data_IF_181097620168
#
_entry.id   IF_181097620168
#
_cell.length_a   1.000
_cell.length_b   1.000
_cell.length_c   1.000
_cell.angle_alpha   90.00
_cell.angle_beta   90.00
_cell.angle_gamma   90.00
#
_symmetry.space_group_name_H-M   'P 1'
#
loop_
_entity.id
_entity.type
_entity.pdbx_description
1 polymer ?
#
# COMPACT_ATOMS: atom_id res chain seq x y z
N UNK A 1 -4.45 -9.24 12.20
CA UNK A 1 -3.60 -9.28 10.63
C UNK A 1 -2.50 -8.25 11.43
N UNK A 2 -0.78 -9.00 11.01
CA UNK A 2 0.20 -8.50 11.72
C UNK A 2 0.88 -7.90 10.65
N UNK A 3 1.59 -6.46 10.97
CA UNK A 3 2.30 -5.99 9.87
C UNK A 3 3.84 -6.01 10.18
N UNK A 4 4.62 -5.55 8.77
CA UNK A 4 5.90 -5.69 8.81
C UNK A 4 6.30 -4.17 9.52
N UNK A 5 7.47 -3.90 10.83
CA UNK A 5 7.58 -2.50 10.75
C UNK A 5 8.84 -2.10 10.61
N UNK A 6 8.83 -1.30 10.08
CA UNK A 6 10.58 -0.62 9.33
C UNK A 6 11.47 -0.07 10.73
N UNK A 7 10.83 0.31 11.62
CA UNK A 7 11.39 1.08 12.75
C UNK A 7 11.71 -0.32 13.92
N UNK A 8 11.19 -1.21 13.91
CA UNK A 8 11.15 -2.46 14.26
C UNK A 8 12.22 -3.80 14.46
N UNK A 9 12.76 -3.16 13.62
CA UNK A 9 13.99 -4.65 12.78
C UNK A 9 12.94 -5.66 12.10
N UNK A 10 12.31 -5.01 10.91
CA UNK A 10 11.36 -5.97 10.11
C UNK A 10 10.29 -7.34 11.11
N UNK A 11 10.28 -6.62 12.08
CA UNK A 11 9.68 -7.62 13.08
C UNK A 11 8.35 -7.20 13.04
N UNK A 12 7.22 -8.94 13.12
CA UNK A 12 5.45 -8.12 13.20
C UNK A 12 5.32 -7.42 14.02
N UNK A 13 4.32 -6.13 14.02
CA UNK A 13 4.06 -5.86 14.79
C UNK A 13 2.12 -5.34 14.60
N UNK A 14 1.53 -4.82 15.81
CA UNK A 14 0.57 -4.36 15.72
C UNK A 14 -0.13 -3.47 14.80
N UNK A 15 -1.40 -3.38 14.20
CA UNK A 15 -1.78 -2.75 13.30
C UNK A 15 -1.87 -1.13 13.96
N UNK A 16 -1.94 -0.79 15.24
CA UNK A 16 -1.78 0.54 15.76
C UNK A 16 -0.73 0.77 15.34
N UNK A 17 0.26 0.08 16.12
CA UNK A 17 1.92 0.52 16.21
C UNK A 17 2.03 0.73 14.52
N UNK A 18 1.78 0.09 13.76
CA UNK A 18 2.23 0.26 12.09
C UNK A 18 1.48 1.54 11.75
N UNK A 19 0.56 1.99 12.10
CA UNK A 19 -0.22 3.30 11.70
C UNK A 19 0.37 4.38 12.48
N UNK A 20 0.41 4.16 13.78
CA UNK A 20 1.33 5.19 14.44
C UNK A 20 2.89 5.80 13.72
N UNK A 21 3.58 4.68 13.24
CA UNK A 21 5.07 4.71 12.85
C UNK A 21 5.09 5.63 11.39
N UNK A 22 3.95 5.42 10.57
CA UNK A 22 3.33 5.99 9.38
C UNK A 22 3.23 7.60 9.49
N UNK A 23 2.29 7.47 10.45
CA UNK A 23 2.02 9.48 10.99
C UNK A 23 3.04 9.86 11.57
N UNK A 24 4.13 9.50 12.41
CA UNK A 24 5.35 9.88 12.80
C UNK A 24 6.14 10.19 11.32
N UNK A 25 6.26 9.18 10.92
CA UNK A 25 6.87 9.55 9.67
C UNK A 25 6.60 10.67 8.69
N UNK A 26 5.54 10.71 8.62
CA UNK A 26 4.85 12.06 7.94
C UNK A 26 5.38 13.41 8.78
N UNK A 27 5.37 13.28 9.83
CA UNK A 27 5.39 14.16 10.81
C UNK A 27 7.25 14.45 11.15
N UNK A 28 7.68 14.00 10.60
CA UNK A 28 9.41 13.66 10.34
C UNK A 28 9.77 14.02 9.51
N UNK A 29 8.84 14.13 8.27
CA UNK A 29 9.43 14.51 6.56
C UNK A 29 8.75 16.21 7.00
N UNK A 30 7.77 16.46 7.48
CA UNK A 30 7.21 18.07 7.50
C UNK A 30 8.18 18.72 8.42
N UNK A 31 8.74 17.88 9.76
CA UNK A 31 9.79 18.80 10.12
C UNK A 31 10.95 18.94 10.02
N UNK A 32 11.13 18.04 8.40
CA UNK A 32 12.57 17.72 7.85
C UNK A 32 13.72 17.24 8.78
N UNK A 33 13.50 16.52 9.82
CA UNK A 33 13.57 15.34 10.69
C UNK A 33 13.79 13.99 10.61
N UNK A 34 15.09 13.20 10.69
CA UNK A 34 15.00 11.69 10.57
C UNK A 34 14.96 11.25 11.73
N UNK A 35 13.86 9.86 11.86
CA UNK A 35 13.51 8.82 12.84
C UNK A 35 14.24 7.47 12.22
N UNK A 36 14.56 7.11 13.85
CA UNK A 36 15.39 5.98 13.46
C UNK A 36 14.67 4.56 14.05
N UNK A 37 15.43 3.70 14.45
CA UNK A 37 14.83 2.69 14.88
C UNK A 37 14.34 2.93 16.60
N UNK A 38 13.24 2.39 16.96
CA UNK A 38 12.84 2.33 18.05
C UNK A 38 12.65 4.27 18.94
N UNK A 39 12.38 5.30 17.53
CA UNK A 39 12.50 6.57 17.74
C UNK A 39 11.30 6.83 18.94
N UNK A 40 10.77 6.30 19.45
CA UNK A 40 9.21 6.22 20.82
C UNK A 40 10.13 6.19 21.71
N UNK A 41 11.30 5.87 21.91
CA UNK A 41 12.09 6.04 23.14
C UNK A 41 12.63 7.18 23.31
N UNK A 42 13.00 7.92 22.63
CA UNK A 42 13.71 9.46 22.14
C UNK A 42 12.44 10.10 23.23
N UNK A 43 12.73 10.65 23.89
CA UNK A 43 12.16 11.76 24.72
C UNK A 43 11.34 13.04 23.96
N UNK A 44 11.77 13.40 22.77
CA UNK A 44 11.04 14.42 21.70
C UNK A 44 10.05 13.62 20.95
N UNK A 45 10.11 12.09 20.39
CA UNK A 45 9.09 11.33 19.74
C UNK A 45 8.03 11.18 20.68
N UNK A 46 8.33 10.59 22.22
CA UNK A 46 7.77 9.73 23.07
C UNK A 46 6.52 10.11 23.15
N UNK A 47 6.28 11.55 23.58
CA UNK A 47 5.28 12.07 23.91
C UNK A 47 4.13 12.29 22.60
N UNK A 48 4.35 12.79 21.59
CA UNK A 48 3.86 12.09 20.24
C UNK A 48 3.21 11.25 19.83
N UNK A 49 4.13 10.09 20.14
CA UNK A 49 3.67 8.59 19.93
C UNK A 49 3.07 8.27 20.76
N UNK A 50 2.82 8.48 22.06
CA UNK A 50 1.78 7.99 23.04
C UNK A 50 0.68 8.42 22.97
N UNK A 51 0.40 9.82 22.26
CA UNK A 51 -0.73 10.40 22.34
C UNK A 51 -0.95 9.85 20.81
N UNK A 52 -0.63 9.21 19.18
CA UNK A 52 -1.01 9.18 18.60
C UNK A 52 -1.81 7.63 18.83
N UNK A 53 -0.90 7.03 19.02
CA UNK A 53 -0.83 5.43 19.71
C UNK A 53 -2.43 4.73 20.18
N UNK A 54 -2.93 5.47 21.10
CA UNK A 54 -4.29 5.84 21.46
C UNK A 54 -5.23 6.04 20.92
N UNK A 55 -4.95 6.78 19.95
CA UNK A 55 -5.82 7.20 18.43
C UNK A 55 -6.51 5.68 17.76
N UNK A 56 -4.86 5.56 17.43
CA UNK A 56 -4.61 4.67 15.92
C UNK A 56 -5.70 3.37 16.49
N UNK A 57 -5.42 2.91 18.09
CA UNK A 57 -6.13 1.88 18.98
C UNK A 57 -7.68 1.82 18.80
N UNK A 58 -8.20 3.22 18.59
CA UNK A 58 -9.47 4.06 18.60
C UNK A 58 -10.05 2.95 17.31
N UNK A 59 -8.83 3.97 16.27
CA UNK A 59 -9.34 3.68 14.77
C UNK A 59 -9.76 2.61 14.45
N UNK A 60 -8.60 1.75 15.11
CA UNK A 60 -8.52 -0.12 14.76
C UNK A 60 -9.77 -0.84 15.10
N UNK A 61 -9.85 -0.34 16.37
CA UNK A 61 -11.46 -1.13 16.85
C UNK A 61 -12.91 -1.18 15.46
N UNK A 62 -12.79 0.02 15.26
CA UNK A 62 -13.89 1.12 14.49
C UNK A 62 -13.64 0.69 12.70
N UNK A 63 -12.37 0.60 12.45
CA UNK A 63 -12.54 0.20 11.08
C UNK A 63 -11.28 -0.86 10.66
N UNK A 64 -11.27 -1.43 9.10
CA UNK A 64 -10.58 -2.54 9.05
C UNK A 64 -9.08 -1.38 8.98
N UNK A 65 -8.01 -2.31 9.55
CA UNK A 65 -6.45 -1.92 9.48
C UNK A 65 -6.14 -1.66 7.84
N UNK A 66 -6.38 -2.28 7.61
CA UNK A 66 -6.27 -2.02 5.90
C UNK A 66 -6.71 -0.80 5.13
N UNK A 67 -8.28 -0.19 5.58
CA UNK A 67 -8.43 0.48 4.98
C UNK A 67 -8.16 1.98 5.54
N UNK A 68 -7.60 1.88 6.72
CA UNK A 68 -6.73 2.89 7.71
C UNK A 68 -5.63 3.44 6.57
N UNK A 69 -4.78 2.02 6.64
CA UNK A 69 -3.42 1.91 6.05
C UNK A 69 -3.76 2.78 4.63
N UNK A 70 -4.76 2.44 3.91
CA UNK A 70 -4.77 2.89 2.72
C UNK A 70 -5.01 4.31 2.60
N UNK A 71 -6.12 4.68 3.82
CA UNK A 71 -6.54 6.60 3.62
C UNK A 71 -5.21 6.99 3.72
N UNK A 72 -4.18 6.40 4.63
CA UNK A 72 -3.00 7.08 4.90
C UNK A 72 -2.50 7.09 3.98
N UNK A 73 -1.95 6.42 2.73
CA UNK A 73 -1.30 6.20 1.68
C UNK A 73 -1.55 7.07 0.57
N UNK A 74 -2.75 7.64 0.51
CA UNK A 74 -3.74 8.18 -0.42
C UNK A 74 -3.04 9.70 -0.23
N UNK A 75 -2.83 10.06 -1.92
CA UNK A 75 -2.21 11.40 -2.49
C UNK A 75 -3.30 12.76 -1.52
N UNK A 76 -5.01 12.59 -1.31
CA UNK A 76 -5.57 13.31 0.03
C UNK A 76 -4.93 13.55 1.03
N UNK A 77 -4.09 12.86 2.22
CA UNK A 77 -3.91 12.46 3.47
C UNK A 77 -2.76 13.10 3.16
N UNK A 78 -1.29 12.93 2.37
CA UNK A 78 -0.25 13.24 1.93
C UNK A 78 0.55 14.17 3.50
N UNK A 79 -0.28 15.72 4.05
CA UNK A 79 0.29 16.55 4.38
C UNK A 79 -0.69 16.20 6.01
N UNK A 80 -1.73 15.10 6.30
CA UNK A 80 -1.82 14.72 7.30
C UNK A 80 -1.27 13.63 8.56
N UNK A 81 -0.42 14.17 9.16
CA UNK A 81 0.43 14.05 10.55
C UNK A 81 -0.55 14.21 11.96
N UNK A 82 -1.76 13.95 11.59
CA UNK A 82 -3.20 13.57 12.98
C UNK A 82 -3.53 12.38 12.53
N UNK A 83 -4.16 11.62 13.74
CA UNK A 83 -4.76 10.70 13.13
C UNK A 83 -6.38 11.33 14.20
N UNK A 84 -6.49 12.35 14.51
CA UNK A 84 -7.49 13.37 15.00
C UNK A 84 -7.86 14.15 13.82
N UNK A 85 -7.28 14.09 12.79
CA UNK A 85 -8.09 15.01 11.63
C UNK A 85 -9.18 14.82 11.37
N UNK A 86 -10.01 15.62 11.01
CA UNK A 86 -11.52 15.29 10.77
C UNK A 86 -12.19 14.76 9.23
N UNK A 87 -11.25 14.95 8.21
CA UNK A 87 -11.06 14.95 7.31
C UNK A 87 -10.68 13.45 6.71
N UNK A 88 -9.54 12.77 8.00
CA UNK A 88 -9.08 11.60 7.80
C UNK A 88 -10.15 10.53 7.86
N UNK A 89 -11.00 10.98 8.52
CA UNK A 89 -12.40 10.16 8.86
C UNK A 89 -12.91 9.83 7.42
N UNK A 90 -13.57 10.74 7.16
CA UNK A 90 -14.39 10.40 6.08
C UNK A 90 -13.47 9.74 4.96
N UNK A 91 -12.16 9.96 4.76
CA UNK A 91 -11.15 9.15 3.23
C UNK A 91 -10.76 7.50 4.03
N UNK A 92 -10.85 7.68 5.70
CA UNK A 92 -10.84 6.47 5.94
C UNK A 92 -11.93 5.55 5.79
N UNK A 93 -13.22 6.15 5.61
CA UNK A 93 -14.56 5.34 5.33
C UNK A 93 -14.98 5.27 3.72
N UNK A 94 -14.10 5.91 3.25
CA UNK A 94 -14.27 6.13 1.79
C UNK A 94 -13.79 4.71 1.62
N UNK A 95 -12.56 4.33 1.54
CA UNK A 95 -11.42 3.12 1.42
C UNK A 95 -12.58 2.08 2.08
N UNK A 96 -12.84 2.02 3.24
CA UNK A 96 -13.49 1.14 3.81
C UNK A 96 -14.77 0.47 3.14
N UNK A 97 -15.43 1.49 2.82
CA UNK A 97 -16.29 1.24 1.62
C UNK A 97 -15.56 0.09 0.50
N UNK A 98 -15.12 0.84 -0.05
CA UNK A 98 -14.18 0.07 -1.67
C UNK A 98 -13.97 -1.05 -0.53
N UNK A 99 -13.58 -1.47 0.31
CA UNK A 99 -12.66 -3.02 0.39
C UNK A 99 -14.05 -3.53 0.92
N UNK A 100 -14.91 -3.25 1.55
CA UNK A 100 -16.35 -4.00 1.85
C UNK A 100 -16.96 -4.92 0.66
N UNK A 101 -16.76 -3.55 -0.52
CA UNK A 101 -17.34 -3.62 -1.90
C UNK A 101 -16.55 -4.95 -2.60
N UNK A 102 -14.99 -5.01 -2.77
CA UNK A 102 -14.08 -5.46 -3.08
C UNK A 102 -14.55 -7.41 -2.78
N UNK A 103 -14.75 -7.55 -0.88
CA UNK A 103 -15.07 -8.32 -0.88
C UNK A 103 -16.30 -9.03 -1.14
N UNK A 104 -17.08 -8.69 -2.04
CA UNK A 104 -18.07 -9.38 -2.00
C UNK A 104 -18.67 -9.77 -3.67
N UNK A 105 -17.59 -9.19 -4.41
CA UNK A 105 -17.46 -8.78 -5.67
C UNK A 105 -16.44 -10.44 -6.16
N UNK A 106 -15.92 -11.47 -5.53
CA UNK A 106 -15.34 -12.75 -6.01
C UNK A 106 -16.57 -13.65 -7.04
N UNK A 107 -16.97 -12.61 -7.70
CA UNK A 107 -17.52 -13.25 -8.80
C UNK A 107 -17.46 -13.95 -10.52
N UNK A 108 -15.97 -13.38 -10.70
CA UNK A 108 -15.58 -13.30 -11.78
C UNK A 108 -15.26 -14.81 -12.24
N UNK A 109 -15.75 -15.23 -12.86
CA UNK A 109 -15.83 -16.80 -13.23
C UNK A 109 -14.28 -17.19 -14.27
N UNK A 110 -13.87 -16.73 -13.52
CA UNK A 110 -12.10 -17.46 -14.46
C UNK A 110 -12.14 -18.88 -15.24
N UNK A 111 -12.31 -18.41 -16.61
CA UNK A 111 -12.55 -19.89 -17.57
C UNK A 111 -10.83 -20.27 -17.53
N UNK A 112 -11.04 -21.61 -16.96
CA UNK A 112 -9.38 -22.20 -16.75
C UNK A 112 -9.22 -22.85 -17.97
N UNK A 113 -10.49 -22.96 -19.06
CA UNK A 113 -10.10 -23.91 -19.83
C UNK A 113 -9.06 -24.00 -20.93
N UNK A 114 -8.57 -24.86 -21.05
CA UNK A 114 -7.26 -25.81 -21.64
C UNK A 114 -7.14 -25.30 -23.06
N UNK A 115 -8.19 -25.23 -23.68
CA UNK A 115 -8.60 -24.95 -25.05
C UNK A 115 -8.76 -23.87 -25.39
N UNK A 116 -8.43 -22.40 -25.00
CA UNK A 116 -8.49 -21.16 -25.77
C UNK A 116 -7.56 -20.74 -26.64
N UNK A 117 -8.62 -20.44 -27.62
CA UNK A 117 -8.37 -20.21 -29.51
C UNK A 117 -7.28 -18.71 -29.07
N UNK A 118 -6.03 -18.71 -28.76
CA UNK A 118 -5.84 -17.20 -28.49
C UNK A 118 -6.11 -17.27 -30.53
N UNK A 119 -6.29 -15.36 -30.23
CA UNK A 119 -6.33 -14.87 -31.81
C UNK A 119 -5.08 -14.68 -32.04
N UNK A 120 -4.68 -15.44 -32.92
CA UNK A 120 -3.44 -15.57 -33.93
C UNK A 120 -3.59 -14.04 -34.93
N UNK A 121 -2.89 -12.90 -35.01
CA UNK A 121 -3.32 -11.95 -35.76
C UNK A 121 -2.72 -12.65 -37.59
N UNK A 122 -3.45 -13.50 -37.76
CA UNK A 122 -3.19 -13.67 -39.25
C UNK A 122 -2.73 -12.37 -40.20
N UNK A 123 -2.22 -10.89 -39.59
CA UNK A 123 -2.15 -10.46 -40.28
C UNK A 123 -0.95 -10.06 -40.75
N UNK A 124 -0.55 -10.13 -41.41
CA UNK A 124 0.83 -9.82 -42.41
C UNK A 124 2.47 -10.33 -41.84
N UNK A 125 2.46 -11.53 -42.58
CA UNK A 125 4.38 -11.81 -43.24
C UNK A 125 4.48 -10.54 -43.27
N UNK A 126 5.14 -9.93 -42.48
CA UNK A 126 6.15 -8.34 -42.55
C UNK A 126 7.50 -9.19 -42.14
N UNK A 127 8.34 -9.39 -42.82
CA UNK A 127 10.16 -9.59 -42.07
C UNK A 127 10.39 -8.76 -40.70
N UNK A 128 10.16 -9.89 -39.55
CA UNK A 128 10.59 -9.56 -38.68
C UNK A 128 11.75 -9.60 -38.34
N UNK A 129 12.35 -8.79 -37.44
CA UNK A 129 13.87 -8.86 -36.85
C UNK A 129 14.69 -10.38 -36.89
N UNK A 130 13.87 -11.23 -35.68
CA UNK A 130 13.71 -12.63 -36.37
C UNK A 130 14.35 -13.07 -37.64
N UNK A 131 13.57 -12.68 -39.01
CA UNK A 131 13.78 -13.54 -39.66
C UNK A 131 15.03 -12.76 -40.75
N UNK A 132 14.91 -11.78 -40.23
CA UNK A 132 16.35 -10.50 -40.95
C UNK A 132 17.59 -11.06 -40.18
N UNK A 133 17.28 -11.89 -39.10
CA UNK A 133 18.87 -12.21 -38.52
C UNK A 133 19.11 -13.35 -39.26
N UNK A 134 18.21 -14.34 -39.54
CA UNK A 134 18.58 -15.36 -40.04
C UNK A 134 18.81 -16.13 -41.75
N UNK A 135 18.40 -14.58 -41.85
CA UNK A 135 19.18 -14.35 -43.44
C UNK A 135 20.37 -13.97 -43.39
N UNK A 136 20.97 -13.64 -42.26
CA UNK A 136 22.52 -12.83 -42.19
C UNK A 136 23.05 -13.82 -41.92
N UNK A 137 22.95 -14.92 -40.72
CA UNK A 137 23.55 -16.32 -40.69
C UNK A 137 24.01 -17.18 -42.03
N UNK A 138 22.75 -17.39 -42.72
CA UNK A 138 23.29 -18.36 -44.37
C UNK A 138 23.83 -17.63 -45.32
N UNK A 139 24.27 -16.33 -45.23
CA UNK A 139 25.56 -15.36 -46.13
C UNK A 139 26.70 -15.55 -45.96
N UNK A 140 27.36 -16.47 -45.10
CA UNK A 140 28.82 -16.73 -44.99
C UNK A 140 29.11 -18.55 -45.31
#
# INVERSE_FOLDING_TARGET
>A
MKFISRYSNNKEVSAAQYITEIICEKKAKLDKKDIHYKFWLNKEWSAFYRNQIATANKLVKQYSPLAIVKALQDSKTVNTYSLRAPMLKAIIEHHQKILDSQNKEFSKDIDRSSHKKYKTNNNKKSNNILSKLEDIDNES
#
